data_IF_613640702606
#
_entry.id   IF_613640702606
#
_cell.length_a   1.000
_cell.length_b   1.000
_cell.length_c   1.000
_cell.angle_alpha   90.00
_cell.angle_beta   90.00
_cell.angle_gamma   90.00
#
_symmetry.space_group_name_H-M   'P 1'
#
loop_
_entity.id
_entity.type
_entity.pdbx_description
1 polymer ?
#
# COMPACT_ATOMS: atom_id res chain seq x y z
N UNK A 1 16.93 16.31 -7.46
CA UNK A 1 16.41 15.62 -8.48
C UNK A 1 15.00 15.07 -8.97
N UNK A 2 14.53 14.12 -10.09
CA UNK A 2 13.52 14.53 -10.23
C UNK A 2 13.30 12.89 -10.10
N UNK A 3 11.49 12.62 -9.26
CA UNK A 3 11.23 10.95 -8.88
C UNK A 3 9.91 10.98 -9.50
N UNK A 4 9.91 10.43 -9.91
CA UNK A 4 8.80 9.97 -11.06
C UNK A 4 7.90 8.39 -10.67
N UNK A 5 6.77 8.28 -9.73
CA UNK A 5 6.28 7.19 -9.90
C UNK A 5 5.04 7.15 -10.87
N UNK A 6 4.62 5.83 -11.00
CA UNK A 6 3.41 5.63 -11.59
C UNK A 6 2.27 4.47 -11.00
N UNK A 7 1.21 4.46 -10.56
CA UNK A 7 0.66 3.86 -9.54
C UNK A 7 -1.07 3.69 -10.15
N UNK A 8 -1.82 2.42 -9.78
CA UNK A 8 -2.99 2.63 -9.84
C UNK A 8 -3.39 4.01 -9.50
N UNK A 9 -3.73 3.70 -8.06
CA UNK A 9 -4.35 5.38 -7.66
C UNK A 9 -3.76 5.67 -6.50
N UNK A 10 -4.22 6.81 -5.96
CA UNK A 10 -3.29 7.65 -4.67
C UNK A 10 -3.98 8.50 -4.04
N UNK A 11 -3.56 8.96 -2.63
CA UNK A 11 -4.55 9.65 -2.11
C UNK A 11 -5.09 11.28 -2.51
N UNK A 12 -6.00 11.63 -2.38
CA UNK A 12 -7.71 10.89 -1.68
C UNK A 12 -8.32 10.22 -2.14
N UNK A 13 -8.12 10.25 -3.89
CA UNK A 13 -8.87 9.23 -4.80
C UNK A 13 -9.13 7.88 -4.58
N UNK A 14 -8.14 7.48 -3.87
CA UNK A 14 -7.76 5.97 -3.47
C UNK A 14 -6.90 5.92 -2.29
N UNK A 15 -8.19 5.28 -1.52
CA UNK A 15 -7.62 5.09 -0.03
C UNK A 15 -7.35 3.75 0.59
N UNK A 16 -6.20 3.19 0.23
CA UNK A 16 -5.56 2.23 0.81
C UNK A 16 -4.67 2.13 2.06
N UNK A 17 -4.46 1.03 2.42
CA UNK A 17 -3.03 1.30 3.25
C UNK A 17 -1.25 1.83 2.30
N UNK A 18 -1.62 0.66 1.05
CA UNK A 18 -0.41 0.33 0.10
C UNK A 18 0.07 2.43 -0.27
N UNK A 19 -1.05 2.77 -0.59
CA UNK A 19 -1.42 4.21 -1.49
C UNK A 19 -0.78 5.29 -0.43
N UNK A 20 -1.18 5.20 1.13
CA UNK A 20 -0.98 5.89 2.24
C UNK A 20 0.24 5.50 2.60
N UNK A 21 1.11 4.37 2.48
CA UNK A 21 2.41 3.94 2.63
C UNK A 21 3.26 5.26 1.58
N UNK A 22 2.92 4.45 0.87
CA UNK A 22 3.68 5.47 -0.93
C UNK A 22 3.23 6.77 -0.60
N UNK A 23 2.42 7.50 0.26
CA UNK A 23 2.70 8.96 0.24
C UNK A 23 3.13 9.09 1.77
N UNK A 24 3.69 8.22 2.61
CA UNK A 24 4.38 9.13 3.84
C UNK A 24 5.60 8.69 2.84
N UNK A 25 5.89 7.71 2.47
CA UNK A 25 7.38 7.47 1.94
C UNK A 25 7.89 8.63 0.75
N UNK A 26 7.20 9.50 -0.08
CA UNK A 26 7.47 10.34 -1.24
C UNK A 26 7.34 11.40 -0.49
N UNK A 27 6.70 12.02 0.46
CA UNK A 27 6.40 13.37 1.60
C UNK A 27 7.94 14.22 1.86
N UNK A 28 8.79 12.94 2.93
CA UNK A 28 9.79 13.10 2.81
C UNK A 28 10.67 13.67 1.81
N UNK A 29 11.27 12.99 0.77
CA UNK A 29 11.77 13.32 -0.61
C UNK A 29 11.44 14.76 -1.16
N UNK A 30 9.68 15.34 -1.34
CA UNK A 30 9.47 16.09 -1.46
C UNK A 30 9.79 16.63 -0.41
N UNK A 31 9.50 17.13 0.89
CA UNK A 31 10.34 18.18 1.59
C UNK A 31 12.04 18.68 1.63
N UNK A 32 12.65 17.61 1.22
CA UNK A 32 14.16 17.15 1.12
C UNK A 32 13.79 18.02 -0.52
N UNK A 33 13.36 18.85 -1.15
CA UNK A 33 13.83 19.71 -2.45
C UNK A 33 13.43 18.98 -4.12
N UNK A 34 13.24 17.42 -4.00
CA UNK A 34 12.68 16.75 -5.31
C UNK A 34 12.05 17.07 -5.37
N UNK A 35 11.49 17.31 -6.95
CA UNK A 35 10.72 17.12 -7.07
C UNK A 35 9.84 15.81 -7.28
N UNK A 36 8.59 15.48 -7.03
CA UNK A 36 8.55 14.29 -7.29
C UNK A 36 6.79 14.20 -7.67
N UNK A 37 6.70 13.50 -8.64
CA UNK A 37 5.27 13.48 -9.27
C UNK A 37 5.22 12.09 -9.04
N UNK A 38 3.46 11.59 -8.96
CA UNK A 38 3.03 10.84 -9.24
C UNK A 38 1.88 10.47 -10.14
N UNK A 39 1.89 9.50 -11.35
CA UNK A 39 1.47 9.46 -12.54
C UNK A 39 0.38 8.15 -12.05
N UNK A 40 -0.59 8.46 -12.02
CA UNK A 40 -2.19 7.25 -12.07
C UNK A 40 -1.89 7.01 -13.55
N UNK A 41 -2.60 5.36 -13.14
CA UNK A 41 -2.91 4.53 -13.86
C UNK A 41 -4.70 4.46 -14.21
N UNK A 42 -5.30 4.67 -13.24
CA UNK A 42 -6.45 4.42 -13.83
C UNK A 42 -7.22 6.23 -13.11
N UNK A 43 -8.57 6.44 -14.22
CA UNK A 43 -9.00 7.42 -13.94
C UNK A 43 -9.37 8.27 -12.82
N UNK A 44 -9.48 7.54 -11.89
CA UNK A 44 -10.12 7.88 -10.54
C UNK A 44 -11.00 8.88 -10.34
N UNK A 45 -11.79 9.19 -9.44
CA UNK A 45 -12.48 10.36 -8.63
C UNK A 45 -11.82 11.67 -9.33
N UNK A 46 -10.47 12.41 -8.94
CA UNK A 46 -10.37 13.67 -9.58
C UNK A 46 -10.13 13.70 -10.93
N UNK A 47 -10.35 14.32 -11.93
CA UNK A 47 -10.04 14.34 -13.14
C UNK A 47 -8.98 15.82 -13.40
N UNK A 48 -8.56 16.44 -12.74
CA UNK A 48 -7.35 17.18 -12.69
C UNK A 48 -6.46 16.81 -11.88
N UNK A 49 -4.99 17.12 -12.29
CA UNK A 49 -3.30 17.36 -11.52
C UNK A 49 -4.00 18.24 -10.20
N UNK A 50 -3.39 17.48 -9.13
CA UNK A 50 -3.36 18.18 -7.30
C UNK A 50 -1.98 18.19 -7.26
N UNK A 51 -1.84 18.70 -6.11
CA UNK A 51 -0.53 18.68 -4.95
C UNK A 51 -0.77 18.01 -3.48
N UNK A 52 -0.35 16.87 -3.11
CA UNK A 52 -1.02 16.85 -1.69
C UNK A 52 0.41 16.79 -0.83
N UNK A 53 0.77 17.32 0.17
CA UNK A 53 2.30 17.56 0.92
C UNK A 53 3.59 17.88 -0.17
N UNK A 54 3.40 18.30 -0.81
CA UNK A 54 4.73 18.73 -1.70
C UNK A 54 4.72 17.18 -2.98
N UNK A 55 3.68 16.60 -3.13
CA UNK A 55 3.82 15.43 -4.14
C UNK A 55 2.73 16.32 -5.38
N UNK A 56 3.11 16.06 -6.70
CA UNK A 56 2.15 16.43 -7.55
C UNK A 56 1.99 14.99 -8.05
N UNK A 57 0.09 15.42 -8.36
CA UNK A 57 -0.27 13.61 -8.50
C UNK A 57 -1.48 14.49 -9.91
N UNK A 58 -0.62 13.53 -11.18
CA UNK A 58 -1.40 13.63 -12.13
C UNK A 58 -2.19 12.37 -12.58
N UNK A 59 -3.37 12.90 -12.42
CA UNK A 59 -4.87 11.86 -12.56
C UNK A 59 -4.43 11.04 -14.39
N UNK A 60 -5.26 9.56 -13.92
CA UNK A 60 -5.12 9.11 -15.80
C UNK A 60 -6.32 10.33 -16.66
N UNK A 61 -4.99 10.34 -18.17
CA UNK A 61 -6.00 11.26 -19.21
C UNK A 61 -5.49 10.99 -20.24
N UNK A 62 -6.48 10.82 -21.07
CA UNK A 62 -6.20 9.77 -22.75
C UNK A 62 -5.36 11.57 -22.97
N UNK A 63 -4.07 10.78 -23.74
CA UNK A 63 -3.08 11.18 -24.78
C UNK A 63 -2.09 11.94 -23.65
N UNK A 64 -2.19 11.70 -22.08
CA UNK A 64 -1.11 12.19 -21.28
C UNK A 64 0.10 11.69 -21.62
N UNK A 65 1.28 12.30 -21.78
CA UNK A 65 2.58 11.81 -22.20
C UNK A 65 3.27 11.43 -21.02
N UNK A 66 3.04 10.27 -20.31
CA UNK A 66 4.13 9.98 -19.44
C UNK A 66 5.12 9.37 -19.68
N UNK A 67 5.26 8.93 -21.08
CA UNK A 67 6.34 8.44 -21.42
C UNK A 67 7.16 9.30 -21.65
N UNK A 68 6.94 10.64 -21.98
CA UNK A 68 8.04 11.95 -22.24
C UNK A 68 8.19 12.36 -20.64
N UNK A 69 7.77 12.50 -19.62
CA UNK A 69 7.92 12.64 -18.14
C UNK A 69 8.86 11.66 -18.14
N UNK A 70 8.48 10.49 -17.72
CA UNK A 70 9.17 9.01 -17.12
C UNK A 70 10.62 9.44 -18.08
N UNK A 71 11.06 9.75 -18.87
CA UNK A 71 12.48 10.01 -19.49
C UNK A 71 13.42 10.99 -19.00
N UNK A 72 12.52 12.29 -18.52
CA UNK A 72 13.05 13.05 -17.59
C UNK A 72 12.95 12.59 -16.16
N UNK A 73 13.04 11.56 -15.66
CA UNK A 73 13.48 11.21 -14.31
C UNK A 73 14.76 10.68 -14.46
N UNK A 74 15.22 11.35 -13.12
CA UNK A 74 16.19 10.42 -12.07
C UNK A 74 15.88 9.52 -11.72
N UNK A 75 15.11 8.84 -11.22
CA UNK A 75 14.59 7.64 -10.24
C UNK A 75 13.01 7.32 -11.40
N UNK A 76 12.54 6.29 -11.12
CA UNK A 76 11.29 5.95 -11.62
C UNK A 76 11.13 4.67 -10.36
N UNK A 77 9.42 4.95 -10.08
CA UNK A 77 9.09 4.36 -9.04
C UNK A 77 8.02 3.60 -8.93
N UNK A 78 7.36 2.02 -8.88
CA UNK A 78 5.89 2.05 -8.77
C UNK A 78 5.99 0.84 -8.03
N UNK A 79 4.61 0.15 -7.47
CA UNK A 79 4.27 -1.22 -7.34
C UNK A 79 3.16 -1.29 -7.86
N UNK A 80 2.89 -3.26 -7.30
CA UNK A 80 1.57 -3.76 -7.86
C UNK A 80 1.75 -3.76 -9.37
N UNK A 81 1.08 -3.61 -10.19
CA UNK A 81 0.47 -4.02 -11.60
C UNK A 81 1.39 -2.92 -12.54
N UNK A 82 1.79 -2.09 -12.05
CA UNK A 82 2.53 -0.85 -12.86
C UNK A 82 3.68 -1.38 -12.53
N UNK A 83 4.00 -2.27 -12.16
CA UNK A 83 6.08 -2.69 -12.12
C UNK A 83 5.99 -3.05 -13.23
N UNK A 84 5.32 -3.80 -13.99
CA UNK A 84 5.81 -4.55 -15.53
C UNK A 84 6.33 -3.54 -16.10
N UNK A 85 5.31 -2.62 -16.63
CA UNK A 85 5.70 -1.58 -17.46
C UNK A 85 6.74 -0.16 -17.12
N UNK A 86 7.03 -0.04 -15.74
CA UNK A 86 7.87 1.06 -15.30
C UNK A 86 9.44 0.13 -15.15
N UNK A 87 9.48 -1.01 -15.17
CA UNK A 87 10.90 -1.93 -14.95
C UNK A 87 11.27 -1.81 -16.45
N UNK A 88 10.35 -2.47 -17.59
CA UNK A 88 10.47 -2.39 -18.90
C UNK A 88 10.89 -0.70 -19.61
N UNK A 89 10.21 0.09 -19.00
CA UNK A 89 10.67 1.59 -19.59
C UNK A 89 12.16 1.74 -19.35
N UNK A 90 12.11 1.90 -17.75
CA UNK A 90 13.14 1.88 -16.93
C UNK A 90 14.87 1.04 -17.59
N UNK A 91 14.89 0.08 -17.85
CA UNK A 91 16.18 -0.72 -18.25
C UNK A 91 16.03 -0.26 -19.96
N UNK A 92 14.80 0.11 -20.61
CA UNK A 92 15.17 0.64 -22.21
C UNK A 92 16.03 2.41 -21.98
N UNK A 93 15.46 2.51 -20.83
CA UNK A 93 15.89 4.20 -20.55
C UNK A 93 17.39 4.39 -19.58
N UNK A 94 18.21 3.22 -19.01
CA UNK A 94 18.48 3.15 -18.04
C UNK A 94 18.72 4.61 -17.05
N UNK A 95 17.25 4.57 -16.84
CA UNK A 95 16.69 4.93 -15.54
C UNK A 95 16.62 4.08 -14.19
N UNK A 96 17.13 4.20 -13.22
CA UNK A 96 17.14 3.96 -11.95
C UNK A 96 15.92 3.25 -11.50
N UNK A 97 15.45 2.06 -11.00
CA UNK A 97 13.85 2.12 -11.02
C UNK A 97 14.00 1.26 -9.36
N UNK A 98 13.08 1.64 -8.48
CA UNK A 98 12.46 1.43 -7.52
C UNK A 98 11.04 0.60 -7.59
N UNK A 99 10.99 -0.75 -6.51
CA UNK A 99 9.51 -0.95 -6.93
C UNK A 99 9.71 -1.48 -5.51
N UNK A 100 7.88 -1.06 -4.91
CA UNK A 100 7.64 -1.48 -3.52
C UNK A 100 6.82 -2.76 -3.93
N UNK A 101 7.24 -3.88 -2.89
CA UNK A 101 6.48 -5.11 -2.56
C UNK A 101 5.76 -4.51 -1.07
N UNK A 102 4.51 -4.66 -1.41
CA UNK A 102 3.30 -5.10 -0.40
C UNK A 102 3.08 -6.09 0.10
N UNK A 103 3.50 -7.13 -0.74
CA UNK A 103 3.15 -8.47 -0.16
C UNK A 103 3.70 -9.27 -0.85
N UNK A 104 3.87 -10.72 -0.63
CA UNK A 104 4.39 -12.07 -0.47
C UNK A 104 4.34 -12.84 -1.73
N UNK A 105 3.63 -12.35 -2.94
CA UNK A 105 2.93 -13.11 -3.52
C UNK A 105 4.21 -13.06 -5.16
N UNK A 106 4.08 -14.24 -5.37
CA UNK A 106 5.15 -14.75 -6.28
C UNK A 106 5.21 -13.87 -7.71
N UNK A 107 4.53 -12.99 -7.99
CA UNK A 107 4.06 -12.03 -9.43
C UNK A 107 4.90 -11.10 -8.75
N UNK A 108 4.37 -10.78 -7.09
CA UNK A 108 5.31 -9.16 -6.86
C UNK A 108 6.95 -9.47 -6.72
N UNK A 109 7.06 -10.48 -6.10
CA UNK A 109 9.00 -10.85 -6.55
C UNK A 109 9.52 -10.98 -7.93
N UNK A 110 8.54 -11.74 -8.61
CA UNK A 110 8.86 -11.88 -10.23
C UNK A 110 9.03 -10.56 -11.01
N UNK A 111 7.86 -9.25 -10.56
CA UNK A 111 7.81 -8.60 -11.49
C UNK A 111 9.30 -7.34 -10.99
N UNK A 112 9.04 -7.52 -9.40
CA UNK A 112 10.68 -6.93 -9.05
C UNK A 112 11.76 -7.17 -9.38
N UNK A 113 11.81 -8.41 -10.21
CA UNK A 113 13.19 -8.99 -10.20
C UNK A 113 13.82 -8.45 -11.12
N UNK A 114 14.94 -7.96 -10.83
CA UNK A 114 16.41 -7.08 -11.09
C UNK A 114 16.16 -5.52 -11.47
N UNK A 115 15.28 -5.24 -10.18
CA UNK A 115 15.01 -3.65 -10.22
C UNK A 115 16.47 -3.13 -9.22
N UNK A 116 16.53 -2.06 -9.05
CA UNK A 116 17.76 -1.60 -8.71
C UNK A 116 17.85 -1.29 -7.30
N UNK A 117 16.70 -0.78 -7.21
CA UNK A 117 16.28 -1.28 -5.36
C UNK A 117 14.96 -1.70 -4.93
N UNK A 118 14.76 -2.91 -4.55
CA UNK A 118 13.67 -3.53 -4.10
C UNK A 118 13.18 -3.10 -2.60
N UNK A 119 12.13 -2.30 -1.73
CA UNK A 119 11.50 -1.98 -1.02
C UNK A 119 10.66 -2.80 -0.31
N UNK A 120 10.93 -3.51 0.78
CA UNK A 120 9.76 -4.55 1.37
C UNK A 120 8.78 -3.91 2.38
N UNK A 121 7.84 -3.88 2.77
CA UNK A 121 7.28 -3.52 3.35
C UNK A 121 7.44 -4.23 4.99
N UNK A 122 8.01 -5.14 5.67
CA UNK A 122 8.47 -6.03 6.78
C UNK A 122 9.34 -6.61 6.22
N UNK A 123 10.00 -7.26 7.69
CA UNK A 123 11.28 -7.93 7.16
C UNK A 123 10.68 -9.41 7.04
N UNK A 124 9.59 -9.74 7.11
CA UNK A 124 8.72 -10.98 6.84
C UNK A 124 8.88 -10.84 5.25
N UNK A 125 8.40 -9.66 4.83
CA UNK A 125 7.76 -10.05 3.00
C UNK A 125 9.61 -9.84 2.24
N UNK A 126 10.56 -9.50 3.04
CA UNK A 126 12.02 -9.35 2.98
C UNK A 126 12.39 -10.88 2.55
N UNK A 127 12.25 -11.79 4.14
CA UNK A 127 12.65 -12.79 3.96
C UNK A 127 12.26 -14.06 2.75
N UNK A 128 10.50 -13.87 2.47
CA UNK A 128 10.14 -14.14 1.56
C UNK A 128 10.64 -14.17 0.18
N UNK A 129 10.72 -12.94 -0.07
CA UNK A 129 11.27 -12.28 -1.03
C UNK A 129 13.00 -13.02 -1.54
N UNK A 130 13.71 -12.91 -0.40
CA UNK A 130 14.90 -13.60 -0.06
C UNK A 130 14.36 -15.68 -0.80
N UNK A 131 13.63 -16.13 -0.02
CA UNK A 131 13.56 -17.16 -0.53
C UNK A 131 12.96 -17.48 -2.14
N UNK A 132 12.20 -16.73 -2.30
CA UNK A 132 11.79 -16.71 -3.75
C UNK A 132 12.95 -16.60 -5.12
N UNK A 133 13.90 -15.68 -4.44
CA UNK A 133 14.75 -15.33 -5.34
C UNK A 133 16.28 -16.37 -5.21
N UNK A 134 16.01 -17.24 -4.55
CA UNK A 134 17.75 -18.06 -4.09
C UNK A 134 17.06 -18.92 -5.09
N UNK A 135 16.02 -19.10 -5.98
CA UNK A 135 15.93 -20.13 -7.10
C UNK A 135 15.92 -19.33 -8.22
N UNK A 136 16.58 -17.88 -8.40
CA UNK A 136 16.99 -17.50 -9.60
C UNK A 136 18.34 -16.94 -9.82
N UNK A 137 18.71 -17.22 -11.13
CA UNK A 137 20.12 -16.36 -11.60
C UNK A 137 20.06 -15.14 -10.96
N UNK A 138 21.58 -14.85 -10.66
CA UNK A 138 22.15 -13.52 -10.34
C UNK A 138 21.97 -12.37 -10.73
N UNK A 139 21.29 -12.19 -12.11
CA UNK A 139 21.44 -11.66 -12.73
C UNK A 139 19.63 -10.76 -12.92
N UNK A 140 18.81 -12.06 -12.49
CA UNK A 140 17.47 -11.13 -11.96
C UNK A 140 17.08 -11.09 -10.32
N UNK A 141 18.42 -11.23 -9.19
CA UNK A 141 18.30 -10.56 -8.64
C UNK A 141 17.81 -9.06 -8.24
N UNK A 142 17.08 -8.27 -7.56
CA UNK A 142 17.58 -6.81 -7.08
C UNK A 142 18.50 -6.73 -6.63
N UNK A 143 19.40 -5.26 -7.12
CA UNK A 143 20.91 -4.95 -6.95
C UNK A 143 20.86 -4.59 -5.53
N UNK A 144 19.83 -4.08 -4.92
CA UNK A 144 19.68 -3.79 -3.58
C UNK A 144 18.28 -3.78 -2.96
N UNK A 145 18.13 -4.37 -1.83
CA UNK A 145 16.75 -4.32 -0.76
C UNK A 145 16.95 -3.30 0.56
N UNK A 146 16.09 -3.15 0.89
CA UNK A 146 15.86 -2.15 2.04
C UNK A 146 14.36 -2.97 2.79
N UNK A 147 14.31 -2.45 3.84
CA UNK A 147 12.67 -2.59 4.86
C UNK A 147 12.46 -0.84 4.88
N UNK A 148 10.86 -0.81 4.42
CA UNK A 148 10.38 0.61 5.13
C UNK A 148 9.08 -0.19 5.63
N UNK A 149 9.20 -0.28 7.12
CA UNK A 149 7.52 -0.38 7.51
C UNK A 149 6.83 0.51 7.33
N UNK A 150 5.47 0.59 7.03
CA UNK A 150 4.79 1.34 6.76
C UNK A 150 4.47 2.45 7.56
N UNK A 151 5.18 3.75 6.95
CA UNK A 151 5.37 4.87 8.36
C UNK A 151 4.24 5.37 8.73
N UNK A 152 3.93 5.63 10.34
CA UNK A 152 2.57 6.69 10.52
C UNK A 152 2.84 7.51 11.29
N UNK A 153 3.00 9.01 11.34
CA UNK A 153 3.01 9.58 12.12
C UNK A 153 2.32 10.00 12.81
N UNK A 154 2.59 9.67 14.35
CA UNK A 154 1.78 9.47 15.25
C UNK A 154 0.85 10.69 15.93
N UNK A 155 1.29 11.77 15.40
CA UNK A 155 0.73 12.89 15.73
C UNK A 155 -0.43 13.36 14.94
N UNK A 156 -0.78 12.70 13.55
CA UNK A 156 -1.69 12.73 13.03
C UNK A 156 -2.45 11.98 13.28
N UNK A 157 -2.52 10.83 13.42
CA UNK A 157 -3.66 10.03 14.34
C UNK A 157 -3.97 10.18 15.76
N UNK A 158 -2.92 10.71 16.74
CA UNK A 158 -3.25 10.66 18.28
C UNK A 158 -4.40 11.53 18.83
N UNK A 159 -5.55 10.70 19.57
CA UNK A 159 -6.54 11.27 19.50
C UNK A 159 -6.76 10.53 21.36
N UNK A 160 -8.04 10.95 22.02
CA UNK A 160 -8.29 10.34 23.20
C UNK A 160 -9.24 8.85 22.84
N UNK A 161 -9.27 8.04 23.07
CA UNK A 161 -9.59 7.05 22.80
C UNK A 161 -11.21 7.01 23.26
N UNK A 162 -12.46 6.06 22.31
CA UNK A 162 -13.82 6.61 22.46
C UNK A 162 -14.18 5.03 23.54
N UNK A 163 -15.14 4.60 23.28
CA UNK A 163 -15.87 3.48 23.61
C UNK A 163 -16.17 2.10 22.93
N UNK A 164 -15.77 2.14 21.52
CA UNK A 164 -16.61 1.29 20.21
C UNK A 164 -15.57 0.07 20.58
N UNK A 165 -15.53 -1.32 20.08
CA UNK A 165 -14.77 -2.59 19.02
C UNK A 165 -14.71 -1.87 18.01
N UNK A 166 -13.37 -1.73 16.94
CA UNK A 166 -13.78 -0.94 15.77
C UNK A 166 -12.80 -2.19 15.07
N UNK A 167 -13.33 -2.34 13.59
CA UNK A 167 -13.05 -3.26 12.33
C UNK A 167 -13.07 -2.08 11.24
N UNK A 168 -11.62 -1.75 10.56
CA UNK A 168 -11.48 -0.89 9.41
C UNK A 168 -11.50 -1.77 8.16
N UNK A 169 -12.61 -1.88 7.51
CA UNK A 169 -12.84 -2.33 6.34
C UNK A 169 -13.29 -3.90 6.74
N UNK A 170 -14.70 -3.69 6.29
CA UNK A 170 -15.77 -4.96 6.65
C UNK A 170 -15.68 -5.99 5.67
N UNK A 171 -14.86 -6.42 4.65
CA UNK A 171 -14.59 -7.36 3.51
C UNK A 171 -14.57 -8.32 4.24
N UNK A 172 -14.78 -9.99 3.81
CA UNK A 172 -14.55 -10.94 4.50
C UNK A 172 -13.22 -11.57 5.05
N UNK A 173 -12.42 -10.96 3.88
CA UNK A 173 -11.00 -11.35 3.84
C UNK A 173 -10.48 -10.33 5.85
N UNK A 174 -11.18 -9.60 5.65
CA UNK A 174 -11.03 -8.83 7.01
C UNK A 174 -11.60 -9.03 8.40
N UNK A 175 -12.15 -9.67 8.10
CA UNK A 175 -13.45 -10.46 9.08
C UNK A 175 -14.66 -9.84 9.34
N UNK A 176 -15.43 -9.44 8.88
CA UNK A 176 -16.52 -8.58 9.01
C UNK A 176 -17.30 -9.66 9.14
N UNK A 177 -17.33 -11.08 8.88
CA UNK A 177 -18.33 -11.90 9.48
C UNK A 177 -18.19 -11.84 10.64
N UNK A 178 -16.79 -12.11 11.34
CA UNK A 178 -16.63 -12.51 12.74
C UNK A 178 -16.65 -11.11 13.72
N UNK A 179 -16.42 -10.19 12.80
CA UNK A 179 -16.66 -9.05 13.58
C UNK A 179 -18.47 -8.73 13.98
N UNK A 180 -19.06 -9.30 13.07
CA UNK A 180 -20.88 -8.93 13.53
C UNK A 180 -21.06 -10.38 14.43
N UNK A 181 -20.73 -11.34 14.62
CA UNK A 181 -20.46 -12.71 15.36
C UNK A 181 -20.14 -12.06 16.92
N UNK A 182 -19.28 -11.47 17.15
CA UNK A 182 -18.68 -10.68 18.13
C UNK A 182 -19.37 -10.07 18.68
N UNK A 183 -20.34 -8.95 18.02
CA UNK A 183 -21.01 -8.09 18.27
C UNK A 183 -22.78 -8.68 19.16
N UNK A 184 -22.67 -9.61 17.55
CA UNK A 184 -24.04 -10.23 18.70
C UNK A 184 -23.88 -11.54 19.94
N UNK A 185 -22.44 -11.59 20.16
CA UNK A 185 -22.05 -12.42 21.61
C UNK A 185 -21.24 -11.53 22.24
N UNK A 186 -21.43 -9.84 22.17
CA UNK A 186 -20.94 -9.15 23.57
C UNK A 186 -21.82 -7.87 23.66
N UNK A 187 -23.35 -7.88 23.95
CA UNK A 187 -23.82 -6.86 23.53
C UNK A 187 -23.40 -5.66 24.91
N UNK A 188 -22.61 -5.91 25.35
CA UNK A 188 -21.92 -4.83 26.31
C UNK A 188 -21.20 -3.64 25.43
N UNK A 189 -20.98 -4.20 24.46
CA UNK A 189 -20.12 -3.13 23.66
C UNK A 189 -20.87 -2.67 22.34
N UNK A 190 -20.10 -1.48 21.87
CA UNK A 190 -20.31 -0.93 20.95
C UNK A 190 -19.71 -1.53 19.73
N UNK A 191 -20.17 -1.37 18.59
CA UNK A 191 -19.56 -2.27 17.32
C UNK A 191 -19.63 -1.21 16.43
N UNK A 192 -18.43 -0.59 15.78
CA UNK A 192 -18.13 0.57 15.21
C UNK A 192 -17.54 0.00 13.86
N UNK A 193 -17.85 -0.14 12.59
CA UNK A 193 -17.63 -0.52 11.33
C UNK A 193 -17.55 0.20 10.66
N UNK A 194 -16.27 0.42 9.91
CA UNK A 194 -16.47 1.18 8.82
C UNK A 194 -16.05 0.49 7.30
N UNK A 195 -16.42 1.21 6.44
CA UNK A 195 -16.45 0.58 5.32
C UNK A 195 -15.49 0.76 4.33
N UNK A 196 -14.30 -0.79 3.74
CA UNK A 196 -13.29 -0.12 3.31
C UNK A 196 -13.18 0.21 2.01
N UNK A 197 -11.91 0.31 1.17
CA UNK A 197 -12.40 1.18 -0.12
C UNK A 197 -12.61 0.53 -1.17
N UNK A 198 -12.30 -1.33 -0.51
CA UNK A 198 -12.33 -2.18 -1.84
C UNK A 198 -13.40 -3.44 -1.47
N UNK A 199 -13.35 -4.11 -2.25
CA UNK A 199 -14.14 -5.31 -1.51
C UNK A 199 -15.71 -4.93 -1.61
N UNK A 200 -16.38 -6.68 -1.06
CA UNK A 200 -17.46 -6.73 -0.90
C UNK A 200 -17.71 -6.45 0.55
N UNK A 201 -18.75 -5.68 0.98
CA UNK A 201 -18.70 -5.28 2.88
C UNK A 201 -19.53 -5.96 3.32
N UNK A 202 -19.25 -6.89 4.19
CA UNK A 202 -20.32 -7.44 5.19
C UNK A 202 -21.26 -6.56 5.77
N UNK A 203 -22.13 -6.38 5.81
CA UNK A 203 -23.27 -5.46 6.61
C UNK A 203 -23.39 -6.12 7.74
N UNK A 204 -23.96 -5.30 9.09
CA UNK A 204 -24.55 -6.17 9.80
C UNK A 204 -26.10 -7.14 9.57
N UNK A 205 -26.35 -7.48 10.69
CA UNK A 205 -27.52 -8.78 11.06
C UNK A 205 -28.44 -7.47 11.13
N UNK A 206 -29.87 -7.03 10.47
CA UNK A 206 -30.37 -5.72 11.47
C UNK A 206 -31.16 -6.33 12.32
N UNK A 207 -30.93 -7.59 13.03
CA UNK A 207 -31.18 -7.25 14.57
C UNK A 207 -30.18 -6.94 15.49
N UNK A 208 -28.93 -6.49 14.99
CA UNK A 208 -27.90 -6.07 16.28
C UNK A 208 -28.35 -4.73 16.07
N UNK A 209 -28.48 -4.04 17.11
CA UNK A 209 -28.95 -2.43 17.96
C UNK A 209 -27.29 -2.42 18.81
N UNK A 210 -26.71 -2.72 18.64
CA UNK A 210 -25.22 -2.00 19.59
C UNK A 210 -24.22 -2.26 18.23
N UNK A 211 -24.53 -1.72 16.85
CA UNK A 211 -23.46 -1.35 16.06
C UNK A 211 -23.75 -0.37 15.37
N UNK A 212 -22.61 -0.04 14.56
CA UNK A 212 -23.09 1.57 13.65
C UNK A 212 -22.44 1.05 12.40
N UNK A 213 -22.33 1.42 11.57
CA UNK A 213 -21.29 1.42 10.03
C UNK A 213 -21.10 2.81 9.45
N UNK A 214 -19.96 2.68 9.47
CA UNK A 214 -19.45 4.22 8.86
C UNK A 214 -19.21 4.01 7.45
N UNK A 215 -19.74 5.12 6.64
CA UNK A 215 -18.64 4.92 5.20
C UNK A 215 -17.23 5.12 5.28
N UNK A 216 -16.66 4.78 4.13
CA UNK A 216 -14.94 4.88 4.14
C UNK A 216 -14.62 6.36 4.66
N UNK A 217 -13.75 6.03 5.63
CA UNK A 217 -13.16 7.61 6.05
C UNK A 217 -11.41 7.13 5.46
N UNK A 218 -11.22 8.64 5.31
CA UNK A 218 -9.64 8.56 4.36
C UNK A 218 -8.94 9.69 5.59
N UNK A 219 -8.03 9.58 5.16
CA UNK A 219 -6.61 9.98 5.81
C UNK A 219 -6.47 10.86 7.29
N UNK A 220 -6.48 12.13 7.76
CA UNK A 220 -6.74 12.46 8.51
C UNK A 220 -8.22 12.83 9.34
N UNK A 221 -8.97 12.23 8.91
CA UNK A 221 -10.22 11.80 9.27
C UNK A 221 -10.84 11.03 10.19
N UNK A 222 -9.44 9.58 9.50
CA UNK A 222 -9.57 8.38 10.61
C UNK A 222 -9.31 8.98 12.47
N UNK A 223 -8.33 9.95 12.18
CA UNK A 223 -8.21 10.61 13.71
C UNK A 223 -9.76 10.73 14.40
N UNK A 224 -10.81 11.46 13.64
CA UNK A 224 -11.83 12.14 14.06
C UNK A 224 -12.61 10.97 14.30
N UNK A 225 -12.97 10.39 13.16
CA UNK A 225 -14.46 9.59 13.31
C UNK A 225 -13.91 8.42 13.58
N UNK A 226 -12.91 7.94 13.59
CA UNK A 226 -12.50 6.47 13.74
C UNK A 226 -11.81 6.11 15.23
N UNK A 227 -10.68 6.46 15.11
CA UNK A 227 -9.69 6.69 16.58
C UNK A 227 -10.25 7.15 17.58
N UNK A 228 -10.93 8.12 17.76
CA UNK A 228 -11.14 9.12 18.30
C UNK A 228 -12.96 8.19 19.02
N UNK A 229 -13.44 7.17 18.55
CA UNK A 229 -14.22 6.49 18.63
C UNK A 229 -14.09 5.39 19.38
N UNK A 230 -12.79 4.59 18.58
CA UNK A 230 -12.70 3.34 19.53
C UNK A 230 -11.62 3.18 20.51
N UNK A 231 -12.40 2.23 21.27
CA UNK A 231 -11.78 1.96 22.94
C UNK A 231 -10.92 0.63 22.10
N UNK A 232 -10.80 -0.34 21.64
CA UNK A 232 -10.09 -1.29 21.26
C UNK A 232 -10.35 -1.70 19.51
N UNK A 233 -9.50 -1.47 18.96
CA UNK A 233 -9.30 -2.22 16.89
C UNK A 233 -9.38 -3.52 17.21
N UNK A 234 -10.54 -4.41 16.13
CA UNK A 234 -10.53 -5.49 16.17
C UNK A 234 -9.53 -5.77 14.62
N UNK A 235 -8.83 -6.84 14.33
CA UNK A 235 -8.08 -7.31 13.19
C UNK A 235 -7.30 -8.87 12.82
N UNK A 236 -9.03 -9.41 12.80
CA UNK A 236 -9.44 -10.51 12.44
C UNK A 236 -8.92 -11.19 11.03
N UNK A 237 -8.01 -9.86 10.43
CA UNK A 237 -7.69 -10.48 8.93
C UNK A 237 -7.09 -11.65 8.25
N UNK A 238 -7.07 -12.09 7.39
CA UNK A 238 -6.62 -13.48 7.21
C UNK A 238 -5.27 -13.50 6.38
N UNK A 239 -4.72 -11.99 5.82
CA UNK A 239 -3.93 -11.77 5.13
C UNK A 239 -3.21 -10.12 5.90
N UNK A 240 -1.96 -9.64 6.76
CA UNK A 240 -1.64 -8.59 6.74
C UNK A 240 -0.34 -8.30 6.33
N UNK A 241 0.21 -7.52 5.49
CA UNK A 241 1.66 -7.67 5.55
C UNK A 241 2.55 -6.96 6.78
N UNK A 242 1.60 -6.39 6.92
CA UNK A 242 1.66 -4.99 8.09
C UNK A 242 0.65 -4.63 9.19
N UNK A 243 -0.20 -4.07 8.44
CA UNK A 243 -1.52 -3.96 9.15
C UNK A 243 -1.39 -2.28 10.08
N UNK A 244 -0.96 -1.28 9.05
CA UNK A 244 -0.96 -0.01 9.43
C UNK A 244 -2.03 0.40 10.20
N UNK A 245 -3.16 -0.06 10.44
CA UNK A 245 -4.22 0.14 10.91
C UNK A 245 -4.35 0.27 12.40
N UNK A 246 -3.68 -1.04 12.47
CA UNK A 246 -2.96 -1.10 13.66
C UNK A 246 -2.25 0.01 14.26
N UNK A 247 -0.92 0.01 14.01
CA UNK A 247 -0.13 0.83 14.10
C UNK A 247 -0.64 2.44 14.25
N UNK A 248 -1.69 2.63 13.63
CA UNK A 248 -2.57 4.05 13.68
C UNK A 248 -2.80 4.09 14.84
N UNK A 249 -4.14 3.29 15.26
CA UNK A 249 -4.68 3.16 16.79
C UNK A 249 -3.46 3.01 17.48
N UNK A 250 -2.20 2.16 17.88
CA UNK A 250 -1.63 2.86 18.97
C UNK A 250 -0.68 3.94 19.01
N UNK A 251 -1.08 4.56 18.06
CA UNK A 251 -0.46 6.50 18.37
C UNK A 251 -1.80 6.96 19.35
N UNK A 252 -2.71 6.26 19.33
CA UNK A 252 -3.59 6.94 20.53
C UNK A 252 -3.60 6.08 21.43
N UNK A 253 -2.75 5.13 22.09
CA UNK A 253 -2.93 4.10 23.01
C UNK A 253 -4.27 3.16 22.73
N UNK A 254 -4.58 3.18 21.30
CA UNK A 254 -5.85 1.85 21.74
C UNK A 254 -5.48 0.42 21.15
N UNK A 255 -5.70 -0.28 22.44
CA UNK A 255 -5.65 -1.58 21.90
C UNK A 255 -5.64 -2.75 20.96
N UNK A 256 -5.14 -3.29 20.32
CA UNK A 256 -5.35 -4.28 19.33
C UNK A 256 -5.64 -5.68 19.43
N UNK A 257 -6.78 -5.78 19.33
CA UNK A 257 -6.68 -7.92 19.27
C UNK A 257 -6.67 -7.98 17.56
N UNK A 258 -5.58 -8.74 17.45
CA UNK A 258 -5.35 -9.31 15.99
C UNK A 258 -5.25 -10.83 15.75
N UNK A 259 -5.67 -11.22 14.43
CA UNK A 259 -5.48 -12.57 14.08
C UNK A 259 -3.71 -13.22 14.43
N UNK A 260 -3.18 -13.64 14.39
CA UNK A 260 -1.34 -13.41 14.54
C UNK A 260 -1.04 -14.12 12.63
N UNK A 261 -1.28 -12.89 11.92
CA UNK A 261 -0.51 -13.20 10.85
C UNK A 261 1.19 -12.45 10.83
N UNK A 262 1.57 -13.14 10.54
CA UNK A 262 3.41 -13.06 10.32
C UNK A 262 3.60 -11.53 10.54
N UNK A 263 2.74 -10.01 9.62
CA UNK A 263 3.02 -8.74 9.39
C UNK A 263 2.59 -7.87 10.85
N UNK A 264 1.60 -9.03 11.12
CA UNK A 264 0.89 -8.34 12.68
C UNK A 264 1.73 -9.11 13.44
N UNK A 265 2.18 -9.87 14.02
CA UNK A 265 3.03 -9.83 14.77
C UNK A 265 4.43 -9.14 14.93
N UNK A 266 4.85 -9.23 13.39
CA UNK A 266 6.10 -8.36 13.49
C UNK A 266 5.62 -6.70 14.05
N UNK A 267 4.32 -6.68 13.43
CA UNK A 267 4.23 -5.06 13.76
C UNK A 267 3.32 -4.88 14.59
N UNK A 268 3.19 -5.57 16.11
CA UNK A 268 2.36 -5.37 16.97
C UNK A 268 3.38 -5.32 18.19
N UNK A 269 4.03 -6.92 17.50
CA UNK A 269 5.41 -7.37 18.42
C UNK A 269 4.42 -7.44 19.50
N UNK A 270 4.97 -7.33 21.49
CA UNK A 270 4.12 -7.63 22.41
C UNK A 270 2.96 -7.03 22.90
N UNK A 271 2.58 -6.28 22.63
CA UNK A 271 2.12 -4.99 22.11
C UNK A 271 0.20 -5.57 21.56
N UNK A 272 0.95 -6.90 20.62
CA UNK A 272 -0.70 -6.93 20.18
C UNK A 272 -0.88 -8.07 21.21
N UNK A 273 -2.43 -7.97 21.38
CA UNK A 273 -3.51 -9.08 21.81
C UNK A 273 -3.96 -10.13 20.76
N UNK A 274 -3.65 -11.47 20.91
CA UNK A 274 -3.68 -12.72 19.71
C UNK A 274 -4.36 -13.57 19.74
N UNK A 275 -5.45 -13.65 19.11
CA UNK A 275 -6.34 -15.13 18.88
C UNK A 275 -6.40 -15.34 17.85
N UNK A 276 -6.64 -16.56 17.30
CA UNK A 276 -6.73 -17.15 16.08
C UNK A 276 -8.35 -17.15 15.76
N UNK A 277 -8.55 -16.50 14.40
CA UNK A 277 -9.41 -16.29 13.55
C UNK A 277 -10.69 -16.98 13.80
N UNK A 278 -10.51 -18.32 14.02
CA UNK A 278 -11.58 -19.28 13.90
C UNK A 278 -11.83 -19.91 15.83
N UNK A 279 -11.57 -19.13 16.83
CA UNK A 279 -11.97 -19.18 18.14
C UNK A 279 -11.86 -18.13 18.75
N UNK A 280 -14.05 -18.08 18.21
CA UNK A 280 -14.48 -16.93 18.80
C UNK A 280 -14.65 -16.78 20.44
N UNK A 281 -14.36 -17.67 20.77
CA UNK A 281 -14.27 -17.59 22.91
C UNK A 281 -13.24 -16.94 22.85
N UNK A 282 -11.89 -17.22 22.17
CA UNK A 282 -10.46 -16.39 22.43
C UNK A 282 -10.68 -14.71 22.18
N UNK A 283 -11.80 -14.68 21.10
CA UNK A 283 -11.40 -13.04 20.75
C UNK A 283 -12.83 -12.50 21.84
N UNK A 284 -13.83 -13.21 22.31
CA UNK A 284 -14.62 -12.75 23.26
C UNK A 284 -14.08 -12.04 24.48
N UNK A 285 -13.43 -13.43 25.05
CA UNK A 285 -12.30 -13.13 26.22
C UNK A 285 -11.46 -12.24 26.21
N UNK A 286 -10.81 -12.07 24.97
CA UNK A 286 -10.29 -10.92 24.58
C UNK A 286 -10.72 -9.77 24.84
N UNK A 287 -11.10 -9.43 24.42
CA UNK A 287 -12.46 -8.74 24.14
C UNK A 287 -12.83 -7.68 25.76
N UNK A 288 -13.72 -8.88 26.06
CA UNK A 288 -14.16 -8.97 27.70
C UNK A 288 -13.27 -8.23 28.17
N UNK A 289 -12.25 -8.93 28.32
CA UNK A 289 -10.99 -8.57 29.62
C UNK A 289 -10.25 -6.75 29.58
N UNK A 290 -10.78 -6.23 28.34
CA UNK A 290 -10.72 -5.29 28.26
C UNK A 290 -11.76 -4.45 28.49
N UNK A 291 -12.78 -4.56 29.27
CA UNK A 291 -13.44 -3.81 30.16
C UNK A 291 -13.27 -3.27 31.29
N UNK A 292 -12.58 -4.23 31.90
CA UNK A 292 -11.48 -4.31 33.09
C UNK A 292 -10.56 -2.78 32.44
N UNK A 293 -10.79 -1.61 33.64
CA UNK A 293 -10.22 -0.09 33.40
C UNK A 293 -8.28 -0.81 33.32
N UNK A 294 -7.92 -1.29 34.38
CA UNK A 294 -6.66 -2.12 35.09
C UNK A 294 -6.05 -2.86 33.96
N UNK A 295 -6.76 -4.01 33.42
CA UNK A 295 -6.30 -4.24 31.85
C UNK A 295 -6.03 -3.85 30.39
N UNK A 296 -7.11 -2.64 30.38
CA UNK A 296 -7.42 -1.87 29.28
C UNK A 296 -5.69 -0.74 29.08
N UNK A 297 -5.76 -0.26 30.68
CA UNK A 297 -4.18 1.09 31.06
C UNK A 297 -3.37 0.04 30.53
N UNK A 298 -3.13 -0.97 31.02
CA UNK A 298 -1.66 -1.95 30.65
C UNK A 298 -1.67 -2.20 29.41
N UNK A 299 -2.76 -2.24 28.52
CA UNK A 299 -2.69 -2.99 26.97
C UNK A 299 -2.40 -1.32 26.29
N UNK A 300 -2.90 -0.61 26.82
CA UNK A 300 -2.52 1.18 25.75
C UNK A 300 -1.71 1.37 26.33
N UNK A 301 -0.97 1.57 27.25
CA UNK A 301 0.40 2.03 27.76
C UNK A 301 1.11 0.69 27.23
N UNK A 302 0.65 -0.23 26.55
CA UNK A 302 2.09 -1.21 25.72
C UNK A 302 1.74 -0.22 24.23
N UNK A 303 0.55 -0.16 23.95
CA UNK A 303 0.06 0.30 22.51
C UNK A 303 1.10 1.53 21.95
N UNK A 304 1.17 2.62 23.56
CA UNK A 304 1.72 3.43 23.29
C UNK A 304 3.30 3.58 23.21
N UNK A 305 3.95 2.67 24.09
CA UNK A 305 5.35 2.16 24.10
C UNK A 305 5.57 1.73 22.91
N UNK A 306 4.68 1.01 22.04
CA UNK A 306 5.05 0.29 20.35
C UNK A 306 5.33 1.11 19.33
N UNK A 307 4.37 2.81 19.84
CA UNK A 307 3.93 3.56 18.72
C UNK A 307 5.09 4.20 18.82
N UNK A 308 5.82 4.28 20.21
CA UNK A 308 7.47 5.34 20.23
C UNK A 308 8.38 4.54 19.43
N UNK A 309 8.18 3.46 19.66
CA UNK A 309 9.51 2.69 19.27
C UNK A 309 9.41 2.74 18.01
N UNK A 310 7.60 2.22 17.24
CA UNK A 310 8.09 2.76 15.65
C UNK A 310 8.37 3.63 14.89
N UNK A 311 8.07 4.97 15.78
CA UNK A 311 8.37 6.43 15.45
C UNK A 311 9.54 6.30 15.37
N UNK A 312 10.55 5.85 16.18
CA UNK A 312 12.05 6.29 16.23
C UNK A 312 13.03 5.65 15.61
N UNK A 313 12.11 4.78 14.70
CA UNK A 313 13.33 3.79 13.43
C UNK A 313 13.82 5.14 12.59
N UNK A 314 14.62 4.57 11.54
CA UNK A 314 15.43 5.11 10.64
C UNK A 314 14.99 4.99 9.60
N UNK A 315 14.00 3.83 9.11
CA UNK A 315 13.48 3.60 7.92
C UNK A 315 13.34 4.53 7.06
N UNK A 316 12.68 5.61 7.24
CA UNK A 316 12.74 6.54 6.56
C UNK A 316 13.66 7.91 5.71
N UNK A 317 14.97 7.35 7.06
CA UNK A 317 16.11 8.52 6.36
C UNK A 317 17.03 7.31 5.27
N UNK A 318 17.28 5.90 6.15
CA UNK A 318 17.60 5.20 5.04
C UNK A 318 16.99 4.82 3.69
N UNK A 319 15.72 4.99 3.84
CA UNK A 319 14.51 5.75 2.17
C UNK A 319 15.15 6.36 1.64
N UNK A 320 15.05 7.31 2.15
CA UNK A 320 15.37 8.77 1.12
C UNK A 320 16.78 8.92 1.12
N UNK A 321 17.89 7.90 1.68
CA UNK A 321 19.28 8.55 1.50
C UNK A 321 19.52 7.15 0.34
N UNK A 322 18.72 5.81 0.36
CA UNK A 322 18.80 4.98 -0.63
C UNK A 322 18.48 5.33 -1.90
N UNK A 323 17.16 6.34 -2.34
CA UNK A 323 17.04 6.93 -3.02
C UNK A 323 17.53 7.84 -3.46
N UNK A 324 18.14 9.23 -2.55
CA UNK A 324 19.08 9.91 -3.27
C UNK A 324 20.43 9.31 -3.91
N UNK A 325 20.94 7.82 -3.90
CA UNK A 325 22.24 7.48 -3.99
C UNK A 325 21.89 6.68 -5.37
N UNK A 326 20.81 6.36 -5.80
CA UNK A 326 20.19 5.96 -7.12
C UNK A 326 20.00 6.77 -7.87
N UNK A 327 19.91 8.08 -7.74
CA UNK A 327 19.69 9.22 -9.02
C UNK A 327 21.14 10.01 -8.95
N UNK A 328 21.98 9.72 -8.43
CA UNK A 328 23.12 10.53 -8.34
C UNK A 328 24.23 9.07 -9.67
N UNK A 329 23.66 8.03 -8.60
CA UNK A 329 24.26 6.79 -10.01
C UNK A 329 23.97 6.92 -11.46
N UNK A 330 22.95 7.24 -11.69
CA UNK A 330 22.57 7.72 -13.06
C UNK A 330 23.58 8.48 -13.79
N UNK A 331 24.34 7.41 -15.11
CA UNK A 331 25.06 8.55 -15.72
C UNK A 331 24.30 10.13 -16.32
N UNK A 332 24.99 10.91 -16.02
CA UNK A 332 24.53 12.04 -16.65
C UNK A 332 24.49 12.00 -17.92
N UNK A 333 23.86 11.84 -18.82
CA UNK A 333 24.25 11.54 -20.30
C UNK A 333 23.60 13.19 -20.85
N UNK A 334 24.47 13.44 -21.43
CA UNK A 334 24.36 14.90 -21.68
C UNK A 334 23.53 14.69 -23.48
N UNK A 335 22.57 14.32 -23.44
CA UNK A 335 22.09 14.11 -24.82
C UNK A 335 22.00 15.42 -25.60
N UNK A 336 23.22 16.04 -25.74
CA UNK A 336 23.00 17.08 -27.24
C UNK A 336 22.53 16.20 -28.62
N UNK A 337 21.45 16.83 -28.53
CA UNK A 337 20.38 16.79 -29.92
C UNK A 337 21.22 16.83 -30.95
N UNK A 338 22.18 16.08 -31.73
CA UNK A 338 22.42 16.25 -33.10
C UNK A 338 21.06 16.38 -33.50
N UNK A 339 20.86 17.58 -34.18
CA UNK A 339 19.76 17.44 -35.46
C UNK A 339 19.65 16.31 -36.11
N UNK A 340 19.29 15.58 -36.41
CA UNK A 340 18.52 14.52 -37.72
C UNK A 340 17.77 15.42 -38.75
N UNK A 341 19.04 16.21 -38.81
CA UNK A 341 18.79 16.53 -40.49
C UNK A 341 18.67 15.37 -41.54
N UNK A 342 17.85 15.12 -42.43
CA UNK A 342 17.61 14.72 -43.67
C UNK A 342 17.88 13.24 -43.04
N UNK A 343 17.01 12.16 -43.25
CA UNK A 343 16.90 10.58 -43.88
C UNK A 343 15.16 10.43 -43.65
N UNK A 344 14.43 11.19 -44.38
CA UNK A 344 13.37 10.99 -45.36
C UNK A 344 13.79 11.42 -47.12
N UNK A 345 13.99 10.16 -47.60
CA UNK A 345 13.48 9.80 -48.98
C UNK A 345 14.59 8.66 -49.85
N UNK A 346 14.16 7.38 -49.58
CA UNK A 346 14.08 6.49 -50.34
C UNK A 346 13.40 4.93 -49.92
N UNK A 347 12.26 4.83 -50.28
CA UNK A 347 11.57 3.61 -50.79
C UNK A 347 10.23 3.44 -50.92
N UNK A 348 9.79 4.34 -51.71
CA UNK A 348 8.37 3.48 -52.28
C UNK A 348 9.05 3.42 -54.26
N UNK A 349 8.40 1.56 -53.95
CA UNK A 349 8.51 0.60 -54.74
C UNK A 349 9.01 -0.69 -54.37
N UNK A 350 7.89 -1.22 -54.61
CA UNK A 350 7.82 -2.74 -54.53
C UNK A 350 6.75 -3.52 -54.91
N UNK A 351 5.83 -3.79 -55.74
CA UNK A 351 4.32 -4.38 -55.40
C UNK A 351 4.05 -5.72 -55.40
N UNK A 352 2.96 -5.87 -55.15
CA UNK A 352 2.30 -7.21 -55.04
C UNK A 352 2.85 -8.72 -55.16
N UNK A 353 2.01 -9.66 -55.10
CA UNK A 353 0.71 -9.68 -55.00
C UNK A 353 -0.24 -10.12 -54.27
N UNK A 354 -1.52 -10.38 -54.53
CA UNK A 354 -2.88 -11.09 -53.71
C UNK A 354 -2.74 -12.41 -53.95
N UNK A 355 -2.74 -13.35 -52.73
CA UNK A 355 -3.72 -14.50 -53.31
C UNK A 355 -4.84 -14.71 -51.83
N UNK A 356 -6.11 -14.85 -52.04
CA UNK A 356 -7.05 -14.75 -51.25
C UNK A 356 -7.45 -16.58 -50.63
N UNK A 357 -7.87 -16.80 -49.63
CA UNK A 357 -8.99 -17.54 -49.27
C UNK A 357 -9.54 -17.57 -48.61
N UNK A 358 -10.97 -17.90 -48.82
CA UNK A 358 -12.24 -18.23 -48.34
C UNK A 358 -12.79 -18.58 -47.04
N UNK A 359 -13.66 -17.48 -46.53
CA UNK A 359 -14.98 -17.84 -45.40
C UNK A 359 -15.24 -19.16 -45.57
N UNK A 360 -15.29 -20.05 -44.68
CA UNK A 360 -16.61 -20.97 -43.95
C UNK A 360 -16.36 -20.79 -42.74
N UNK A 361 -17.38 -20.49 -42.40
CA UNK A 361 -18.62 -21.14 -42.06
C UNK A 361 -19.14 -21.87 -40.80
N UNK A 362 -19.73 -22.03 -39.60
CA UNK A 362 -20.01 -23.08 -38.68
C UNK A 362 -20.73 -22.32 -37.59
N UNK A 363 -21.84 -21.78 -37.53
CA UNK A 363 -22.39 -21.99 -35.99
C UNK A 363 -22.97 -23.58 -35.88
N UNK A 364 -22.43 -23.48 -33.83
CA UNK A 364 -23.86 -23.75 -33.30
C UNK A 364 -23.08 -24.25 -31.84
N UNK A 365 -23.53 -23.65 -31.09
CA UNK A 365 -24.69 -24.05 -29.98
C UNK A 365 -24.25 -25.30 -28.82
N UNK A 366 -23.56 -25.23 -27.40
CA UNK A 366 -24.55 -25.55 -26.64
C UNK A 366 -24.04 -24.48 -25.31
#
# INVERSE_FOLDING_TARGET
MSITARVYGYPPAHNAGSEWMLHSMLRPLAERGHRVTVWLSHPGTIGRAYDIDGVRVVPFQEGADFAAEAQRADVLLSHFENVPLITGLARSRQIPVVVICHDNFATSFHNAAGADLVVYNSEWIRRDGEIHYARYPAEFLPRRSIVVRPPVLAEEYRTEPGDCATLVNLNPDKGGELFWQLAAWTPEWHFLGVRGAYGQQVMPPPRLSNCEVLDSVTGKEMRTHVYGRSRVMLMPSLYESWGRVAVEAFASGIPVIAHPTPGLVESLGEAGIFAYRDDLNAWTHALMSLRDPANWERASARARARSDELTKNSDLDEWCAAVEALGEERPRTSFRVRGLGSLVEADAMAGGPEDGIRRTGGERRA
#
